data_IF_744118420701
#
_entry.id   IF_744118420701
#
_cell.length_a   1.000
_cell.length_b   1.000
_cell.length_c   1.000
_cell.angle_alpha   90.00
_cell.angle_beta   90.00
_cell.angle_gamma   90.00
#
_symmetry.space_group_name_H-M   'P 1'
#
loop_
_entity.id
_entity.type
_entity.pdbx_description
1 polymer ?
#
# COMPACT_ATOMS: atom_id res chain seq x y z
N UNK A 1 6.53 -18.63 18.51
CA UNK A 1 5.98 -17.63 17.74
C UNK A 1 5.79 -18.10 16.02
N UNK A 2 4.73 -18.16 15.89
CA UNK A 2 4.71 -18.77 14.38
C UNK A 2 4.19 -18.33 13.32
N UNK A 3 4.10 -16.97 13.98
CA UNK A 3 3.63 -15.76 12.74
C UNK A 3 4.04 -14.36 13.30
N UNK A 4 4.56 -13.73 12.33
CA UNK A 4 4.59 -12.40 12.12
C UNK A 4 3.97 -11.10 11.22
N UNK A 5 3.50 -10.43 11.81
CA UNK A 5 2.75 -9.88 10.57
C UNK A 5 2.56 -8.51 10.86
N UNK A 6 3.59 -7.58 9.57
CA UNK A 6 3.80 -6.19 10.07
C UNK A 6 2.44 -5.20 9.45
N UNK A 7 2.37 -4.23 10.13
CA UNK A 7 1.51 -2.87 9.42
C UNK A 7 2.43 -2.08 9.47
N UNK A 8 1.53 -1.22 9.10
CA UNK A 8 1.91 0.74 9.08
C UNK A 8 2.86 0.75 10.13
N UNK A 9 2.85 0.55 11.39
CA UNK A 9 3.30 1.38 12.83
C UNK A 9 2.89 0.18 13.82
N UNK A 10 3.09 -1.45 13.08
CA UNK A 10 3.24 -2.35 14.19
C UNK A 10 3.03 -3.73 13.77
N UNK A 11 3.24 -4.57 14.80
CA UNK A 11 3.41 -6.00 14.22
C UNK A 11 2.69 -6.71 15.24
N UNK A 12 1.84 -7.56 14.72
CA UNK A 12 0.96 -8.62 14.97
C UNK A 12 2.00 -9.91 15.22
N UNK A 13 1.86 -10.44 16.21
CA UNK A 13 2.80 -11.37 16.79
C UNK A 13 1.34 -12.58 17.03
N UNK A 14 1.55 -13.36 16.33
CA UNK A 14 1.02 -15.22 16.64
C UNK A 14 2.01 -15.72 17.15
N UNK A 15 1.71 -16.51 18.43
CA UNK A 15 2.26 -17.34 19.44
C UNK A 15 1.04 -18.48 20.17
N UNK A 16 1.44 -19.98 20.01
CA UNK A 16 0.96 -20.74 20.87
C UNK A 16 1.42 -20.51 22.29
N UNK A 17 0.36 -20.33 23.68
CA UNK A 17 0.33 -19.88 24.61
C UNK A 17 0.81 -21.46 25.40
N UNK A 18 0.86 -22.75 24.94
CA UNK A 18 1.29 -23.75 25.34
C UNK A 18 2.29 -23.79 25.46
N UNK A 19 3.03 -23.29 24.77
CA UNK A 19 4.72 -23.31 24.72
C UNK A 19 5.35 -22.15 24.79
N UNK A 20 4.65 -20.88 25.41
CA UNK A 20 5.12 -19.67 25.05
C UNK A 20 4.06 -18.80 26.13
N UNK A 21 4.42 -18.45 27.39
CA UNK A 21 3.82 -17.49 28.03
C UNK A 21 3.73 -16.24 27.62
N UNK A 22 2.33 -15.51 27.89
CA UNK A 22 2.36 -13.98 27.68
C UNK A 22 3.70 -13.49 28.11
N UNK A 23 3.57 -13.52 29.52
CA UNK A 23 4.52 -12.57 30.40
C UNK A 23 5.96 -12.74 29.89
N UNK A 24 6.26 -13.99 29.42
CA UNK A 24 7.69 -14.43 29.11
C UNK A 24 7.81 -13.53 27.59
N UNK A 25 6.75 -13.43 26.67
CA UNK A 25 6.86 -12.87 25.37
C UNK A 25 7.09 -11.21 25.52
N UNK A 26 6.23 -11.07 26.54
CA UNK A 26 6.67 -9.56 26.72
C UNK A 26 8.12 -9.02 27.27
N UNK A 27 8.87 -9.95 28.41
CA UNK A 27 9.89 -9.90 28.80
C UNK A 27 10.89 -9.47 28.04
N UNK A 28 10.24 -10.49 26.75
CA UNK A 28 11.29 -10.67 25.98
C UNK A 28 11.35 -9.34 25.02
N UNK A 29 10.28 -9.05 24.38
CA UNK A 29 9.82 -7.90 23.49
C UNK A 29 10.68 -6.51 24.44
N UNK A 30 10.50 -6.34 25.73
CA UNK A 30 11.11 -5.23 26.96
C UNK A 30 12.70 -5.13 26.38
N UNK A 31 13.37 -6.66 26.01
CA UNK A 31 14.94 -6.57 25.88
C UNK A 31 15.18 -6.11 24.47
N UNK A 32 14.40 -6.62 23.53
CA UNK A 32 14.67 -6.47 22.39
C UNK A 32 14.78 -4.51 22.42
N UNK A 33 13.66 -3.85 22.40
CA UNK A 33 12.90 -3.08 22.59
C UNK A 33 14.90 -2.30 23.02
N UNK A 34 15.38 -2.33 24.31
CA UNK A 34 16.19 -1.30 24.39
C UNK A 34 17.54 -2.31 23.51
N UNK A 35 17.70 -3.10 22.72
CA UNK A 35 19.09 -3.55 22.42
C UNK A 35 18.52 -3.22 20.79
N UNK A 36 17.43 -3.04 20.28
CA UNK A 36 17.64 -2.54 18.68
C UNK A 36 18.37 -1.47 18.36
N UNK A 37 19.40 -1.50 17.68
CA UNK A 37 20.12 -0.51 16.89
C UNK A 37 19.35 -0.53 15.44
N UNK A 38 19.07 0.48 15.23
CA UNK A 38 18.17 0.80 13.53
C UNK A 38 19.62 1.37 12.65
N UNK A 39 19.88 0.31 11.85
CA UNK A 39 20.57 0.37 10.88
C UNK A 39 19.76 0.25 9.45
N UNK A 40 20.22 1.68 8.70
CA UNK A 40 19.68 1.82 7.39
C UNK A 40 20.06 0.74 6.73
N UNK A 41 19.48 -0.38 6.64
CA UNK A 41 19.55 -1.62 5.99
C UNK A 41 19.09 -0.56 4.17
N UNK A 42 19.53 -0.65 3.38
CA UNK A 42 19.38 0.18 2.04
C UNK A 42 19.01 -1.05 1.12
N UNK A 43 17.70 -1.19 1.04
CA UNK A 43 17.10 -2.45 0.29
C UNK A 43 17.36 -1.82 -1.57
N UNK A 44 18.03 -3.17 -1.81
CA UNK A 44 18.74 -2.89 -3.27
C UNK A 44 17.13 -3.08 -4.50
N UNK A 45 16.43 -3.51 -3.43
CA UNK A 45 14.94 -3.98 -4.50
C UNK A 45 14.01 -3.10 -4.72
N UNK A 46 14.42 -2.98 -6.30
CA UNK A 46 13.16 -1.58 -6.76
C UNK A 46 12.47 -2.48 -8.03
N UNK A 47 11.58 -2.69 -7.73
CA UNK A 47 10.41 -3.67 -8.71
C UNK A 47 9.90 -2.47 -9.40
N UNK A 48 10.35 -2.60 -10.92
CA UNK A 48 9.46 -1.39 -11.79
C UNK A 48 8.29 -2.18 -12.32
N UNK A 49 7.06 -1.71 -12.18
CA UNK A 49 5.54 -2.15 -13.07
C UNK A 49 5.49 -1.05 -13.80
N UNK A 50 4.99 -1.43 -15.40
CA UNK A 50 4.55 -1.02 -16.24
C UNK A 50 3.09 -0.41 -15.76
N UNK A 51 2.89 0.82 -16.32
CA UNK A 51 1.54 1.35 -16.27
C UNK A 51 0.54 2.26 -17.39
N UNK A 52 -0.40 1.32 -17.86
CA UNK A 52 -0.79 2.28 -19.11
C UNK A 52 -2.27 3.39 -18.61
N UNK A 53 -2.35 4.16 -18.55
CA UNK A 53 -3.05 5.59 -18.20
C UNK A 53 -4.38 5.88 -19.26
N UNK A 54 -4.19 4.89 -20.07
CA UNK A 54 -5.54 4.97 -21.38
C UNK A 54 -6.91 4.51 -20.52
N UNK A 55 -7.66 5.58 -20.90
CA UNK A 55 -9.14 5.94 -20.31
C UNK A 55 -9.88 4.47 -19.96
N UNK A 56 -9.99 3.24 -20.85
CA UNK A 56 -10.35 2.11 -20.38
C UNK A 56 -9.32 1.29 -19.18
N UNK A 57 -8.53 2.20 -19.10
CA UNK A 57 -7.67 1.05 -17.80
C UNK A 57 -7.36 2.43 -16.59
N UNK A 58 -8.09 3.75 -16.93
CA UNK A 58 -7.91 4.74 -15.79
C UNK A 58 -9.19 4.65 -15.75
N UNK A 59 -10.12 4.12 -15.30
CA UNK A 59 -11.59 4.08 -14.95
C UNK A 59 -12.13 5.35 -14.22
N UNK A 60 -11.41 6.32 -13.60
CA UNK A 60 -11.30 7.62 -12.58
C UNK A 60 -10.45 8.62 -12.84
N UNK A 61 -9.26 8.23 -13.50
CA UNK A 61 -7.79 9.12 -13.92
C UNK A 61 -8.33 10.64 -14.71
N UNK A 62 -9.81 10.70 -15.34
CA UNK A 62 -10.51 12.08 -15.37
C UNK A 62 -11.25 12.76 -14.14
N UNK A 63 -11.52 12.22 -13.09
CA UNK A 63 -11.88 12.45 -11.60
C UNK A 63 -10.96 12.34 -11.08
N UNK A 64 -10.15 12.08 -11.22
CA UNK A 64 -8.49 12.44 -10.24
C UNK A 64 -7.73 13.96 -10.85
N UNK A 65 -8.13 14.31 -12.28
CA UNK A 65 -7.61 14.76 -12.92
C UNK A 65 -8.20 16.08 -12.46
N UNK A 66 -9.59 16.01 -12.33
CA UNK A 66 -10.49 17.44 -12.36
C UNK A 66 -10.32 17.36 -11.27
N UNK A 67 -10.41 16.41 -9.92
CA UNK A 67 -10.95 17.21 -8.81
C UNK A 67 -9.37 17.80 -8.09
N UNK A 68 -8.21 17.28 -8.70
CA UNK A 68 -7.03 18.09 -8.44
C UNK A 68 -7.09 19.44 -9.45
N UNK A 69 -7.51 19.52 -10.30
CA UNK A 69 -7.19 20.66 -11.27
C UNK A 69 -5.71 20.14 -11.58
N UNK A 70 -5.31 19.36 -12.83
CA UNK A 70 -4.22 18.74 -13.31
C UNK A 70 -4.56 18.54 -14.32
N UNK A 71 -3.77 18.21 -15.73
CA UNK A 71 -4.09 17.79 -16.31
C UNK A 71 -3.32 16.00 -15.95
N UNK A 72 -3.53 15.16 -17.29
CA UNK A 72 -3.09 14.02 -17.34
C UNK A 72 -1.84 13.78 -17.56
N UNK A 73 -1.02 14.52 -18.15
CA UNK A 73 0.53 14.04 -17.67
C UNK A 73 1.11 15.06 -16.50
N UNK A 74 0.72 15.87 -15.93
CA UNK A 74 1.00 16.07 -14.90
C UNK A 74 0.83 15.41 -13.96
N UNK A 75 -0.73 14.31 -13.77
CA UNK A 75 -1.11 13.36 -13.27
C UNK A 75 -0.17 12.00 -12.97
N UNK A 76 0.12 11.61 -14.28
CA UNK A 76 1.21 10.57 -14.61
C UNK A 76 2.74 10.82 -13.97
N UNK A 77 2.80 12.29 -14.22
CA UNK A 77 4.72 12.55 -13.57
C UNK A 77 4.01 12.61 -12.74
N UNK A 78 3.66 13.15 -11.77
CA UNK A 78 3.43 13.25 -10.33
C UNK A 78 3.38 11.41 -9.47
N UNK A 79 2.52 10.51 -10.03
CA UNK A 79 2.40 9.56 -9.79
C UNK A 79 3.34 8.52 -9.75
N UNK A 80 4.12 8.46 -10.81
CA UNK A 80 5.52 7.67 -10.87
C UNK A 80 6.78 8.36 -11.02
N UNK A 81 6.81 9.90 -10.35
CA UNK A 81 8.20 10.44 -10.33
C UNK A 81 8.74 10.06 -8.69
N UNK A 82 7.61 9.75 -7.99
CA UNK A 82 8.40 8.98 -6.29
C UNK A 82 8.74 7.60 -6.87
N UNK A 83 9.76 7.10 -5.56
CA UNK A 83 9.84 5.82 -5.45
C UNK A 83 8.98 5.68 -4.16
N UNK A 84 8.27 4.12 -4.60
CA UNK A 84 7.42 3.71 -3.37
C UNK A 84 7.61 2.86 -2.56
N UNK A 85 7.74 3.11 -1.39
CA UNK A 85 7.91 1.98 0.02
C UNK A 85 6.64 0.94 -0.39
N UNK A 86 6.65 -0.35 -0.06
CA UNK A 86 5.65 -1.23 0.09
C UNK A 86 5.51 -1.02 1.82
N UNK A 87 4.24 -0.30 2.53
CA UNK A 87 4.60 -0.45 3.85
C UNK A 87 4.10 -1.66 4.77
N UNK A 88 2.99 -2.29 3.78
CA UNK A 88 2.47 -3.67 4.33
C UNK A 88 2.03 -4.01 2.95
N UNK A 89 1.55 -5.86 3.23
CA UNK A 89 0.87 -6.39 2.38
C UNK A 89 -0.26 -6.56 3.12
N UNK A 90 -1.41 -6.87 2.22
CA UNK A 90 -2.90 -7.03 3.28
C UNK A 90 -4.03 -6.28 2.14
N UNK A 91 -4.87 -6.24 3.09
CA UNK A 91 -6.62 -6.70 2.32
C UNK A 91 -7.19 -7.78 2.01
N UNK A 92 -5.86 -7.97 0.83
CA UNK A 92 -5.78 -9.22 0.24
C UNK A 92 -4.20 -10.30 0.12
N UNK A 93 -4.42 -11.21 -0.46
CA UNK A 93 -2.86 -11.62 -0.56
C UNK A 93 -2.20 -11.26 -1.80
N UNK A 94 -0.94 -10.62 -1.62
CA UNK A 94 -0.23 -9.72 -2.33
C UNK A 94 -0.53 -8.21 -2.03
N UNK A 95 -1.49 -7.45 -2.03
CA UNK A 95 -1.69 -6.31 -2.47
C UNK A 95 -0.87 -5.53 -1.70
N UNK A 96 -0.20 -4.38 -2.39
CA UNK A 96 0.80 -4.15 -1.80
C UNK A 96 0.27 -2.44 -1.57
N UNK A 97 0.24 -1.84 -0.09
CA UNK A 97 -0.04 -0.26 0.60
C UNK A 97 1.13 0.27 0.51
N UNK A 98 1.37 1.05 -0.62
CA UNK A 98 2.62 2.33 -1.25
C UNK A 98 2.44 3.18 -0.42
N UNK A 99 3.69 3.49 -0.01
CA UNK A 99 3.78 5.22 0.76
C UNK A 99 4.79 5.92 0.06
N UNK A 100 4.41 7.27 -0.21
CA UNK A 100 5.11 8.07 -0.73
C UNK A 100 4.49 8.48 -1.75
N UNK A 101 3.35 8.64 -1.99
CA UNK A 101 2.75 9.06 -2.94
C UNK A 101 2.71 10.54 -2.87
N UNK A 102 2.73 11.51 -3.78
CA UNK A 102 2.76 12.99 -4.17
C UNK A 102 1.28 13.24 -3.53
N UNK A 103 1.65 14.39 -2.68
CA UNK A 103 0.12 14.80 -1.53
C UNK A 103 -0.81 15.49 -2.21
N UNK A 104 -0.38 16.33 -3.48
CA UNK A 104 -1.20 16.78 -4.77
C UNK A 104 -2.36 15.51 -5.62
N UNK A 105 -1.56 14.27 -4.93
CA UNK A 105 -2.87 13.34 -5.84
C UNK A 105 -3.57 12.43 -4.21
N UNK A 106 -3.61 13.34 -3.16
CA UNK A 106 -4.36 12.42 -2.12
C UNK A 106 -5.70 12.63 -2.53
N UNK A 107 -6.35 11.40 -3.03
CA UNK A 107 -7.66 11.50 -3.36
C UNK A 107 -8.68 11.21 -2.55
N UNK A 108 -10.06 10.78 -2.32
CA UNK A 108 -10.81 10.00 -1.31
C UNK A 108 -11.18 8.98 -1.96
N UNK A 109 -11.69 8.01 -1.18
CA UNK A 109 -11.88 6.53 -1.65
C UNK A 109 -13.77 7.20 -2.52
N UNK A 110 -13.88 6.01 -3.73
CA UNK A 110 -15.55 6.30 -3.79
C UNK A 110 -16.22 6.12 -2.84
N UNK A 111 -17.56 7.17 -2.69
CA UNK A 111 -18.40 6.47 -1.38
C UNK A 111 -18.90 5.40 -1.92
N UNK A 112 -19.16 4.59 -2.84
CA UNK A 112 -19.98 3.39 -2.75
C UNK A 112 -18.67 2.74 -3.84
N UNK A 113 -17.98 1.09 -3.19
CA UNK A 113 -16.97 0.87 -3.62
C UNK A 113 -17.81 -0.39 -4.65
N UNK A 114 -17.17 -0.43 -6.05
CA UNK A 114 -17.21 -1.19 -7.32
C UNK A 114 -17.15 -2.74 -6.34
N UNK A 115 -18.18 -3.28 -7.18
CA UNK A 115 -18.17 -4.90 -7.03
C UNK A 115 -17.11 -5.58 -7.51
N UNK A 116 -16.39 -5.31 -8.93
CA UNK A 116 -15.29 -5.85 -9.06
C UNK A 116 -14.24 -4.67 -9.60
N UNK A 117 -12.82 -5.01 -9.57
CA UNK A 117 -11.80 -4.27 -9.94
C UNK A 117 -11.05 -5.22 -10.56
N UNK A 118 -10.28 -4.93 -11.97
CA UNK A 118 -9.62 -5.83 -12.55
C UNK A 118 -8.33 -5.92 -11.98
N UNK A 119 -7.58 -7.39 -11.89
CA UNK A 119 -6.15 -7.75 -11.69
C UNK A 119 -5.62 -6.93 -12.73
N UNK A 120 -4.33 -6.54 -11.48
CA UNK A 120 -3.42 -5.23 -12.30
C UNK A 120 -3.55 -4.11 -12.04
N UNK A 121 -5.00 -3.53 -11.48
CA UNK A 121 -5.39 -2.22 -11.46
C UNK A 121 -4.69 -1.21 -10.35
N UNK A 122 -4.19 -0.28 -10.51
CA UNK A 122 -3.51 0.72 -10.36
C UNK A 122 -4.72 1.84 -9.41
N UNK A 123 -4.55 2.02 -8.41
CA UNK A 123 -5.67 2.63 -7.95
C UNK A 123 -4.99 4.19 -7.01
N UNK A 124 -5.88 5.10 -6.44
CA UNK A 124 -5.76 5.88 -5.01
C UNK A 124 -6.42 6.01 -4.24
N UNK A 125 -6.25 6.13 -3.17
CA UNK A 125 -7.06 6.46 -2.07
C UNK A 125 -6.65 7.08 -0.53
N UNK A 126 -6.67 8.07 -0.32
CA UNK A 126 -6.85 8.83 0.43
C UNK A 126 -5.11 9.42 0.37
N UNK A 127 -4.09 8.85 0.99
CA UNK A 127 -2.79 9.53 1.24
C UNK A 127 -1.91 8.42 0.10
N UNK A 128 -2.46 7.28 -0.68
CA UNK A 128 -1.76 5.71 -0.99
C UNK A 128 -2.58 5.46 -2.00
N UNK A 129 -0.98 4.70 -2.68
CA UNK A 129 -1.76 3.56 -3.77
C UNK A 129 -1.11 2.69 -3.92
N UNK A 130 -1.23 1.56 -4.73
CA UNK A 130 -1.47 0.53 -4.45
C UNK A 130 -1.76 -0.35 -5.87
N UNK A 131 -1.59 -1.44 -6.13
CA UNK A 131 -2.03 -2.33 -6.82
C UNK A 131 -2.76 -3.46 -6.92
N UNK A 132 -3.84 -4.08 -7.31
CA UNK A 132 -4.64 -5.14 -7.32
C UNK A 132 -4.49 -6.34 -7.87
N UNK A 133 -3.31 -6.68 -7.05
CA UNK A 133 -2.86 -8.39 -8.15
C UNK A 133 -4.15 -9.15 -8.30
N UNK A 134 -5.13 -8.92 -7.72
CA UNK A 134 -6.07 -9.95 -8.44
C UNK A 134 -7.21 -9.21 -8.45
N UNK A 135 -8.18 -9.67 -9.54
CA UNK A 135 -9.66 -9.29 -9.32
C UNK A 135 -10.35 -8.90 -8.27
N UNK A 136 -11.01 -7.81 -7.89
CA UNK A 136 -11.94 -7.87 -6.33
C UNK A 136 -12.70 -6.62 -6.36
N UNK A 137 -13.63 -6.92 -5.12
CA UNK A 137 -14.60 -5.58 -4.85
C UNK A 137 -13.21 -4.31 -4.62
N UNK A 138 -13.49 -3.00 -4.28
CA UNK A 138 -12.69 -1.90 -3.99
C UNK A 138 -13.38 -0.45 -4.09
N UNK A 139 -12.65 0.11 -3.30
CA UNK A 139 -13.79 1.84 -3.28
C UNK A 139 -12.21 2.30 -3.94
N UNK A 140 -11.08 2.12 -4.20
CA UNK A 140 -10.51 3.10 -5.10
C UNK A 140 -10.38 3.33 -6.28
N UNK A 141 -9.86 4.87 -6.41
CA UNK A 141 -9.73 6.06 -7.82
C UNK A 141 -8.77 4.84 -8.90
N UNK A 142 -9.49 4.43 -9.78
CA UNK A 142 -8.35 3.39 -10.55
C UNK A 142 -7.82 4.60 -11.70
N UNK A 143 -6.52 4.70 -11.68
CA UNK A 143 -6.08 5.40 -12.53
C UNK A 143 -5.02 4.70 -13.71
N UNK A 144 -4.48 3.79 -13.86
CA UNK A 144 -3.93 2.97 -14.67
C UNK A 144 -4.24 1.81 -13.93
N UNK A 145 -3.54 0.75 -15.53
CA UNK A 145 -3.28 -0.78 -14.75
C UNK A 145 -2.27 -1.28 -15.74
#
# INVERSE_FOLDING_TARGET
IDELVSAYSSLLIYFNPCVLSLNSLLDFLEKIKKDIKITEKKSNLCIKVPLCYDEEFGLDLEFVCKYHNLSKEELIKLHTKPYYLVFMLGFMAGFPYLGGLDERLFTPRLASPRTKIEAGSVGIADKQTGVYPISSPGGWQIIAR
#
